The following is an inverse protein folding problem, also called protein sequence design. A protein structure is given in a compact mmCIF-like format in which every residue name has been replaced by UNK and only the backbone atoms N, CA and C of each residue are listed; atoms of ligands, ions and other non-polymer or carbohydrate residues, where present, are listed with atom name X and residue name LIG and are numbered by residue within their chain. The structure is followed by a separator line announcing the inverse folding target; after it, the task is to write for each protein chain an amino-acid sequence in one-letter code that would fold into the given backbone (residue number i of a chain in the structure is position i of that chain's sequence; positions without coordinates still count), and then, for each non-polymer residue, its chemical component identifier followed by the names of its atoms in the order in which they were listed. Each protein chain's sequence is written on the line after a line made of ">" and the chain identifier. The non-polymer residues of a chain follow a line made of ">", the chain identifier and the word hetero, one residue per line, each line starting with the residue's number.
data_IF_953854944235
#
_entry.id   IF_953854944235
#
_cell.length_a   1.000
_cell.length_b   1.000
_cell.length_c   1.000
_cell.angle_alpha   90.00
_cell.angle_beta   90.00
_cell.angle_gamma   90.00
#
_symmetry.space_group_name_H-M   'P 1'
#
loop_
_entity.id
_entity.type
_entity.pdbx_description
1 polymer ?
#
# COMPACT_ATOMS: atom_id res chain seq x y z
N UNK A 1 3.66 7.13 -20.89
CA UNK A 1 3.33 6.01 -20.26
C UNK A 1 2.53 6.93 -19.20
N UNK A 2 1.61 6.14 -19.08
CA UNK A 2 0.74 6.75 -17.74
C UNK A 2 0.99 5.07 -16.53
N UNK A 3 1.84 5.71 -15.32
CA UNK A 3 1.64 4.68 -14.44
C UNK A 3 0.47 3.85 -13.80
N UNK A 4 0.57 2.18 -13.62
CA UNK A 4 -1.09 2.30 -13.07
C UNK A 4 -1.42 2.45 -11.67
N UNK A 5 -2.28 2.81 -11.22
CA UNK A 5 -2.71 3.12 -9.80
C UNK A 5 -2.28 2.26 -8.91
N UNK A 6 -1.65 2.70 -8.03
CA UNK A 6 -0.99 1.97 -6.71
C UNK A 6 -1.57 1.49 -5.88
N UNK A 7 -1.75 0.66 -4.95
CA UNK A 7 -2.20 -0.11 -3.43
C UNK A 7 -2.78 1.31 -2.75
N UNK A 8 -2.30 2.15 -3.00
CA UNK A 8 -2.51 3.17 -1.67
C UNK A 8 -3.63 4.41 -2.00
N UNK A 9 -3.22 4.62 -3.41
CA UNK A 9 -4.24 5.39 -4.39
C UNK A 9 -5.49 4.37 -4.23
N UNK A 10 -5.74 2.96 -4.39
CA UNK A 10 -7.15 2.56 -4.45
C UNK A 10 -7.73 2.06 -2.80
N UNK A 11 -6.79 1.54 -1.38
CA UNK A 11 -7.26 2.33 -0.55
C UNK A 11 -8.12 3.49 0.12
N UNK A 12 -7.46 4.71 -0.44
CA UNK A 12 -7.43 5.99 -0.15
C UNK A 12 -8.80 6.37 -1.00
N UNK A 13 -9.34 5.60 -1.76
CA UNK A 13 -10.73 6.12 -2.63
C UNK A 13 -11.80 5.02 -1.64
N UNK A 14 -11.53 3.77 -1.69
CA UNK A 14 -12.53 2.59 -0.68
C UNK A 14 -12.62 2.72 0.75
N UNK A 15 -11.25 3.04 0.76
CA UNK A 15 -11.52 3.62 3.24
C UNK A 15 -11.21 4.61 2.94
N UNK A 16 -11.67 5.94 2.70
CA UNK A 16 -11.09 7.07 3.10
C UNK A 16 -11.70 7.08 4.71
N UNK A 17 -11.91 6.24 5.63
CA UNK A 17 -12.01 7.12 7.15
C UNK A 17 -10.45 6.06 7.76
N UNK A 18 -9.78 5.09 6.97
CA UNK A 18 -8.56 5.03 7.33
C UNK A 18 -7.70 6.60 7.26
N UNK A 19 -7.63 7.43 6.25
CA UNK A 19 -7.24 8.44 6.09
C UNK A 19 -7.49 9.53 6.96
N UNK A 20 -8.80 9.63 7.38
CA UNK A 20 -9.24 10.76 8.58
C UNK A 20 -8.73 10.05 10.01
N UNK A 21 -8.15 9.04 10.45
CA UNK A 21 -7.64 8.20 11.31
C UNK A 21 -5.92 8.51 11.22
N UNK A 22 -5.36 7.97 10.39
CA UNK A 22 -4.35 8.23 10.00
C UNK A 22 -3.59 9.94 9.99
N UNK A 23 -4.46 10.92 9.91
CA UNK A 23 -4.21 12.26 9.87
C UNK A 23 -4.35 12.65 10.96
N UNK A 24 -4.95 12.22 12.20
CA UNK A 24 -5.30 12.51 13.37
C UNK A 24 -3.54 12.01 14.36
N UNK A 25 -3.45 10.67 14.51
CA UNK A 25 -2.45 10.36 14.86
C UNK A 25 -1.01 10.69 13.66
N UNK A 26 -0.61 11.25 12.98
CA UNK A 26 0.24 12.04 12.26
C UNK A 26 0.19 13.03 13.18
N UNK A 27 -0.83 13.71 12.99
CA UNK A 27 -0.72 15.29 14.18
C UNK A 27 0.06 14.81 15.58
N UNK A 28 -0.37 14.08 16.22
CA UNK A 28 -0.41 13.48 17.27
C UNK A 28 1.39 13.24 17.26
N UNK A 29 1.88 12.03 16.19
CA UNK A 29 3.03 11.98 16.66
C UNK A 29 4.27 12.97 16.19
N UNK A 30 3.79 14.05 15.43
CA UNK A 30 4.68 15.25 15.03
C UNK A 30 5.16 16.10 16.70
N UNK A 31 4.00 15.38 17.55
CA UNK A 31 4.25 16.20 18.69
C UNK A 31 5.02 15.64 20.00
N UNK A 32 5.10 13.87 20.11
CA UNK A 32 5.28 13.31 20.62
C UNK A 32 6.53 11.97 20.57
N UNK A 33 5.99 11.29 19.30
CA UNK A 33 6.93 10.21 18.77
C UNK A 33 7.73 10.09 17.81
N UNK A 34 7.86 11.18 17.16
CA UNK A 34 8.06 11.28 15.50
C UNK A 34 9.43 10.36 15.30
N UNK A 35 10.28 10.45 16.56
CA UNK A 35 11.57 9.97 16.36
C UNK A 35 11.49 7.93 16.65
N UNK A 36 10.75 7.82 17.13
CA UNK A 36 10.21 5.89 17.59
C UNK A 36 9.83 5.64 15.59
N UNK A 37 9.53 6.15 14.63
CA UNK A 37 9.24 5.59 13.62
C UNK A 37 10.06 5.11 12.41
N UNK A 38 10.66 3.91 11.78
CA UNK A 38 9.05 3.67 11.84
C UNK A 38 8.62 2.33 12.60
N UNK A 39 7.08 2.57 12.66
CA UNK A 39 6.68 1.23 13.80
C UNK A 39 6.05 0.48 13.15
N UNK A 40 5.82 -0.76 14.21
CA UNK A 40 6.13 -2.07 13.84
C UNK A 40 4.98 -2.93 14.40
N UNK A 41 4.24 -2.55 15.63
CA UNK A 41 3.07 -2.43 16.11
C UNK A 41 2.44 -1.44 16.57
N UNK A 42 0.52 -1.29 16.38
CA UNK A 42 -0.25 -0.42 16.87
C UNK A 42 0.03 0.44 18.16
N UNK A 43 0.76 -0.63 19.32
CA UNK A 43 0.28 -0.57 20.35
C UNK A 43 1.61 0.74 20.39
N UNK A 44 2.53 0.99 19.88
CA UNK A 44 4.15 1.57 19.89
C UNK A 44 3.31 3.34 19.82
N UNK A 45 1.84 3.84 19.28
CA UNK A 45 1.65 5.32 18.44
C UNK A 45 0.11 5.04 18.79
N UNK A 46 -0.43 4.19 18.54
CA UNK A 46 -1.65 4.43 18.68
C UNK A 46 -2.46 4.96 20.28
N UNK A 47 -3.22 6.11 19.60
CA UNK A 47 -4.35 6.90 20.03
C UNK A 47 -5.49 6.77 19.34
N UNK A 48 -5.85 6.73 18.61
CA UNK A 48 -6.81 6.55 17.55
C UNK A 48 -7.24 5.65 16.87
N UNK A 49 -6.56 4.46 16.94
CA UNK A 49 -6.54 3.09 16.31
C UNK A 49 -7.65 2.28 16.72
N UNK A 50 -8.01 2.43 18.01
CA UNK A 50 -9.14 1.73 19.23
C UNK A 50 -10.70 2.72 18.21
N UNK A 51 -10.55 3.94 18.05
CA UNK A 51 -11.98 4.84 17.54
C UNK A 51 -12.18 4.53 16.38
N UNK A 52 -10.70 4.55 15.10
CA UNK A 52 -11.37 3.65 13.94
C UNK A 52 -11.79 2.30 13.74
N UNK A 53 -11.29 1.22 14.54
CA UNK A 53 -11.95 0.32 14.43
C UNK A 53 -13.37 0.04 14.83
N UNK A 54 -13.86 1.06 15.63
CA UNK A 54 -15.25 0.91 16.28
C UNK A 54 -16.07 1.89 14.93
N UNK A 55 -15.55 2.64 14.75
CA UNK A 55 -16.25 3.83 13.53
C UNK A 55 -16.24 3.03 12.28
N UNK A 56 -15.01 1.74 12.09
CA UNK A 56 -15.24 1.05 10.81
C UNK A 56 -16.32 -0.40 11.35
N UNK A 57 -16.32 -1.01 11.74
CA UNK A 57 -17.57 -1.73 11.94
C UNK A 57 -18.88 -1.37 12.48
N UNK A 58 -18.87 -0.07 13.00
CA UNK A 58 -20.28 0.53 13.66
C UNK A 58 -20.92 1.07 11.41
N UNK A 59 -19.97 1.39 10.16
CA UNK A 59 -20.36 1.32 9.27
C UNK A 59 -20.26 0.28 8.42
N UNK A 60 -19.80 -1.02 8.78
CA UNK A 60 -19.98 -2.12 8.17
C UNK A 60 -21.14 -2.29 8.42
N UNK A 61 -22.24 -2.43 9.82
CA UNK A 61 -23.19 -2.44 9.34
C UNK A 61 -24.30 -2.48 8.58
N UNK A 62 -24.37 -1.36 7.86
CA UNK A 62 -24.84 -0.14 6.98
C UNK A 62 -25.12 -0.78 5.79
N UNK A 63 -23.87 -1.37 5.26
CA UNK A 63 -23.95 -2.10 3.97
C UNK A 63 -23.17 -2.99 3.88
N UNK A 64 -22.87 -4.47 4.90
CA UNK A 64 -21.99 -5.61 4.61
C UNK A 64 -22.58 -6.28 3.30
N UNK A 65 -23.70 -6.41 3.06
CA UNK A 65 -24.08 -7.48 2.16
C UNK A 65 -23.70 -6.93 0.50
N UNK A 66 -23.27 -5.97 -0.25
CA UNK A 66 -23.18 -5.96 -1.32
C UNK A 66 -21.74 -5.54 -1.85
N UNK A 67 -20.96 -4.72 -0.95
CA UNK A 67 -19.53 -4.77 -1.61
C UNK A 67 -18.52 -5.85 -0.71
N UNK A 68 -19.15 -6.81 -0.31
CA UNK A 68 -17.79 -7.46 0.07
C UNK A 68 -18.36 -8.84 0.21
N UNK A 69 -18.86 -9.18 -0.91
CA UNK A 69 -19.84 -10.73 -0.97
C UNK A 69 -18.70 -11.44 -0.82
N UNK A 70 -16.90 -11.54 -1.33
CA UNK A 70 -16.32 -12.05 -0.87
C UNK A 70 -15.44 -12.50 0.77
N UNK A 71 -15.84 -11.79 1.32
CA UNK A 71 -15.90 -12.25 2.86
C UNK A 71 -17.06 -13.13 3.68
N UNK A 72 -17.97 -13.57 2.60
CA UNK A 72 -19.69 -14.58 2.89
C UNK A 72 -18.90 -15.71 3.96
N UNK A 73 -17.30 -15.98 3.74
CA UNK A 73 -16.80 -17.12 5.06
C UNK A 73 -17.15 -16.08 5.95
N UNK A 74 -17.74 -15.56 6.88
CA UNK A 74 -18.38 -15.22 8.17
C UNK A 74 -16.52 -16.48 9.20
N UNK A 75 -16.04 -15.96 9.39
CA UNK A 75 -14.46 -16.37 9.77
C UNK A 75 -14.05 -15.71 10.10
N UNK A 76 -13.29 -15.02 11.75
CA UNK A 76 -12.82 -14.21 12.07
C UNK A 76 -12.90 -12.59 12.07
N UNK A 77 -13.18 -12.01 12.87
CA UNK A 77 -13.60 -10.58 12.85
C UNK A 77 -11.90 -10.22 13.43
N UNK A 78 -11.49 -11.63 13.81
CA UNK A 78 -9.65 -11.12 14.16
C UNK A 78 -9.09 -11.51 12.70
N UNK A 79 -9.47 -12.13 11.82
CA UNK A 79 -8.32 -11.93 10.73
C UNK A 79 -8.68 -10.58 9.81
N UNK A 80 -9.92 -10.54 9.82
CA UNK A 80 -10.31 -8.40 9.24
C UNK A 80 -9.73 -7.48 10.03
N UNK A 81 -9.60 -7.68 11.41
CA UNK A 81 -8.71 -6.58 12.54
C UNK A 81 -7.68 -6.61 12.22
N UNK A 82 -6.53 -8.15 11.75
CA UNK A 82 -5.71 -8.27 11.33
C UNK A 82 -5.05 -7.55 9.96
N UNK A 83 -6.24 -7.28 9.29
CA UNK A 83 -5.63 -6.81 8.03
C UNK A 83 -5.92 -5.16 8.22
N UNK A 84 -7.07 -4.68 8.72
CA UNK A 84 -7.19 -3.37 9.47
C UNK A 84 -5.78 -2.96 10.10
N UNK A 85 -5.06 -3.82 10.83
CA UNK A 85 -4.11 -3.14 11.58
C UNK A 85 -2.93 -3.04 10.81
N UNK A 86 -2.67 -3.88 9.57
CA UNK A 86 -1.52 -4.07 8.79
C UNK A 86 -1.95 -2.80 8.15
N UNK A 87 -2.40 -2.79 7.15
CA UNK A 87 -2.89 -1.52 6.50
C UNK A 87 -2.84 -0.30 7.06
N UNK A 88 -3.07 -0.23 8.36
CA UNK A 88 -3.21 0.81 9.19
C UNK A 88 -2.03 1.52 9.71
N UNK A 89 -0.68 0.24 10.22
CA UNK A 89 0.53 1.05 10.35
C UNK A 89 1.39 0.73 8.94
N UNK A 90 1.07 0.18 7.80
CA UNK A 90 1.83 0.32 6.52
C UNK A 90 1.61 1.64 5.88
N UNK A 91 0.46 2.26 5.78
CA UNK A 91 -0.12 3.33 5.27
C UNK A 91 0.55 4.47 6.55
N UNK A 92 0.53 4.35 7.43
CA UNK A 92 1.00 5.99 8.38
C UNK A 92 2.54 5.78 8.36
N UNK A 93 3.29 4.90 8.11
CA UNK A 93 4.63 4.57 7.83
C UNK A 93 5.22 5.15 6.41
N UNK A 94 3.96 4.65 5.94
CA UNK A 94 4.77 5.27 4.32
C UNK A 94 3.66 6.88 4.00
N UNK A 95 2.97 7.25 5.12
CA UNK A 95 2.88 8.58 5.21
C UNK A 95 3.93 9.50 5.77
N UNK A 96 4.65 9.18 7.03
CA UNK A 96 6.00 9.21 7.89
C UNK A 96 6.75 9.71 7.08
N UNK A 97 7.06 9.17 5.93
CA UNK A 97 8.74 8.76 4.77
C UNK A 97 7.92 9.20 3.91
N UNK A 98 7.10 9.97 4.04
CA UNK A 98 6.64 10.93 2.41
C UNK A 98 6.36 10.35 1.11
N UNK A 99 5.68 9.41 2.00
CA UNK A 99 5.35 8.25 0.03
C UNK A 99 6.27 8.46 -0.65
N UNK A 100 7.58 7.62 -0.24
CA UNK A 100 8.28 7.70 -1.99
C UNK A 100 7.55 6.31 -2.66
N UNK A 101 7.42 6.11 -3.87
CA UNK A 101 7.15 5.72 -4.95
C UNK A 101 7.54 5.22 -5.81
N UNK A 102 8.38 3.94 -6.24
CA UNK A 102 9.42 3.69 -7.09
C UNK A 102 8.76 2.69 -7.76
N UNK A 103 8.08 2.82 -9.36
CA UNK A 103 7.91 2.14 -10.68
C UNK A 103 9.53 1.36 -11.07
N UNK A 104 9.32 -0.11 -11.18
CA UNK A 104 10.04 -0.76 -11.51
C UNK A 104 9.86 -1.22 -13.00
N UNK A 105 10.86 -0.84 -13.76
CA UNK A 105 10.44 -1.51 -15.07
C UNK A 105 10.31 -2.74 -15.44
N UNK A 106 9.65 -3.75 -16.43
CA UNK A 106 9.70 -5.18 -16.62
C UNK A 106 11.21 -5.75 -17.62
N UNK A 107 11.83 -4.67 -17.39
CA UNK A 107 13.05 -5.27 -18.24
C UNK A 107 13.74 -4.78 -16.84
N UNK A 108 13.75 -3.68 -16.56
CA UNK A 108 14.95 -4.10 -15.12
C UNK A 108 14.19 -5.32 -14.23
N UNK A 109 13.15 -5.51 -13.81
CA UNK A 109 13.08 -6.28 -13.14
C UNK A 109 13.76 -8.41 -13.66
N UNK A 110 13.49 -8.45 -15.44
CA UNK A 110 13.98 -8.99 -15.81
C UNK A 110 15.24 -9.41 -15.41
N UNK A 111 16.33 -8.33 -15.43
CA UNK A 111 17.84 -8.11 -15.39
C UNK A 111 17.84 -8.66 -14.18
N UNK A 112 16.90 -7.74 -13.16
CA UNK A 112 17.30 -7.89 -11.78
C UNK A 112 17.11 -9.67 -11.22
N UNK A 113 16.18 -10.71 -11.63
CA UNK A 113 16.24 -11.52 -11.09
C UNK A 113 17.35 -12.74 -11.16
N UNK A 114 18.13 -12.44 -12.68
CA UNK A 114 19.64 -13.26 -12.72
C UNK A 114 20.26 -12.45 -12.28
N UNK A 115 20.80 -11.17 -11.82
CA UNK A 115 21.79 -10.78 -11.33
C UNK A 115 22.22 -11.17 -9.98
N UNK A 116 23.27 -12.06 -9.67
CA UNK A 116 23.71 -11.80 -8.20
C UNK A 116 24.32 -11.48 -7.74
N UNK A 117 24.39 -10.60 -6.67
CA UNK A 117 24.99 -9.99 -6.23
C UNK A 117 25.67 -10.54 -4.94
N UNK A 118 26.91 -11.18 -5.11
CA UNK A 118 27.78 -11.95 -3.99
C UNK A 118 28.52 -11.07 -2.61
N UNK A 119 27.41 -10.07 -2.11
CA UNK A 119 27.87 -9.11 -1.63
C UNK A 119 27.07 -9.31 -0.35
N UNK A 120 27.62 -9.01 0.64
CA UNK A 120 27.18 -9.22 2.40
C UNK A 120 25.87 -7.87 2.07
N UNK A 121 24.82 -8.37 3.52
CA UNK A 121 23.69 -7.56 4.24
C UNK A 121 24.20 -6.17 4.35
N UNK A 122 25.90 -5.44 4.77
CA UNK A 122 26.16 -4.07 4.49
C UNK A 122 26.06 -3.49 3.76
N UNK A 123 25.84 -3.95 2.39
CA UNK A 123 25.64 -2.83 1.60
C UNK A 123 23.99 -2.91 1.11
N UNK A 124 23.22 -3.28 2.24
CA UNK A 124 21.52 -3.84 1.79
C UNK A 124 21.16 -2.51 2.58
N UNK A 125 21.13 -1.21 2.22
CA UNK A 125 20.79 -0.14 2.73
C UNK A 125 19.48 0.59 2.07
N UNK A 126 18.28 0.37 2.52
CA UNK A 126 17.69 1.25 1.64
C UNK A 126 17.06 2.70 1.79
N UNK A 127 16.77 3.20 0.36
CA UNK A 127 17.32 4.64 0.23
C UNK A 127 16.08 5.08 1.05
N UNK A 128 15.17 5.03 1.92
CA UNK A 128 14.15 5.23 2.92
C UNK A 128 13.90 4.51 4.11
N UNK A 129 13.22 5.11 5.13
CA UNK A 129 12.88 4.23 6.34
C UNK A 129 11.49 3.39 6.07
N UNK A 130 10.74 3.95 5.02
CA UNK A 130 9.92 3.43 4.60
C UNK A 130 9.24 3.87 2.91
N UNK A 131 9.37 2.86 2.01
CA UNK A 131 9.38 2.92 0.66
C UNK A 131 7.99 2.31 -0.10
N UNK A 132 7.43 2.89 -1.10
CA UNK A 132 6.43 1.44 -2.23
C UNK A 132 7.26 1.25 -3.22
N UNK A 133 7.63 0.59 -3.57
CA UNK A 133 8.30 -0.55 -4.65
C UNK A 133 6.76 -1.08 -5.44
N UNK A 134 6.66 -0.58 -7.05
CA UNK A 134 5.47 -0.99 -7.77
C UNK A 134 6.06 -1.58 -9.32
N UNK A 135 5.75 -3.27 -8.90
CA UNK A 135 6.08 -4.01 -10.08
C UNK A 135 4.63 -4.09 -11.21
N UNK A 136 4.56 -4.60 -12.40
CA UNK A 136 3.61 -4.54 -13.26
C UNK A 136 4.11 -5.17 -14.49
N UNK A 137 4.89 -6.15 -14.35
CA UNK A 137 5.36 -6.81 -15.37
C UNK A 137 4.54 -8.32 -14.84
N UNK A 138 4.66 -9.12 -16.13
CA UNK A 138 3.97 -10.61 -16.28
C UNK A 138 5.04 -11.78 -15.75
N UNK A 139 6.48 -10.92 -15.79
CA UNK A 139 7.31 -11.99 -14.80
C UNK A 139 7.25 -12.34 -13.32
N UNK A 140 7.00 -10.90 -12.58
CA UNK A 140 7.07 -10.62 -11.31
C UNK A 140 5.66 -11.46 -10.69
N UNK A 141 4.43 -11.01 -11.74
CA UNK A 141 3.14 -11.69 -11.15
C UNK A 141 3.33 -12.90 -11.47
N UNK A 142 3.68 -13.62 -12.23
CA UNK A 142 3.74 -15.31 -12.39
C UNK A 142 4.94 -16.04 -10.98
N UNK A 143 5.92 -14.87 -10.56
CA UNK A 143 6.49 -15.49 -9.40
C UNK A 143 6.14 -15.53 -8.21
N UNK A 144 5.05 -14.66 -8.36
CA UNK A 144 4.20 -13.99 -7.15
C UNK A 144 3.14 -14.90 -6.78
N UNK A 145 2.54 -15.28 -7.81
CA UNK A 145 1.52 -16.43 -8.22
C UNK A 145 2.19 -17.49 -7.37
N UNK A 146 3.38 -17.94 -8.22
CA UNK A 146 3.59 -19.57 -7.80
C UNK A 146 4.40 -18.89 -6.22
N UNK A 147 4.22 -18.25 -5.73
CA UNK A 147 4.51 -17.91 -3.89
C UNK A 147 2.93 -18.30 -3.40
N UNK A 148 2.13 -17.81 -3.87
CA UNK A 148 0.57 -17.84 -3.32
C UNK A 148 0.16 -19.61 -3.87
N UNK A 149 0.63 -19.76 -5.30
CA UNK A 149 -0.04 -21.52 -5.01
C UNK A 149 -1.51 -21.15 -6.19
N UNK A 150 -1.43 -19.57 -6.57
CA UNK A 150 -2.80 -19.61 -7.23
C UNK A 150 -2.23 -19.47 -8.76
N UNK A 151 -3.93 -19.95 -9.46
CA UNK A 151 -3.06 -19.77 -11.31
C UNK A 151 -4.35 -18.58 -11.62
N UNK A 152 -3.70 -17.25 -11.73
CA UNK A 152 -4.46 -16.44 -12.16
C UNK A 152 -4.91 -16.49 -13.96
N UNK A 153 -5.64 -16.39 -14.51
CA UNK A 153 -6.10 -16.24 -15.75
C UNK A 153 -5.83 -14.98 -16.51
N UNK A 154 -5.79 -13.80 -15.69
CA UNK A 154 -5.53 -12.61 -16.04
C UNK A 154 -5.09 -11.48 -14.87
N UNK A 155 -3.81 -11.34 -15.27
CA UNK A 155 -3.61 -10.16 -14.59
C UNK A 155 -3.26 -8.62 -14.30
N UNK A 156 -4.38 -8.05 -14.17
CA UNK A 156 -4.48 -6.14 -14.21
C UNK A 156 -4.36 -5.53 -13.48
N UNK A 157 -4.17 -6.42 -12.00
CA UNK A 157 -3.48 -5.16 -10.56
C UNK A 157 -2.16 -4.99 -11.09
N UNK A 158 -1.29 -4.25 -10.40
CA UNK A 158 0.29 -3.86 -10.41
C UNK A 158 0.47 -4.96 -9.02
N UNK A 159 1.49 -5.36 -8.81
CA UNK A 159 2.43 -5.40 -7.25
C UNK A 159 2.65 -4.70 -6.81
N UNK A 160 2.03 -4.31 -5.21
CA UNK A 160 2.42 -2.95 -4.86
C UNK A 160 3.26 -3.47 -3.19
N UNK A 161 4.01 -2.83 -2.90
CA UNK A 161 5.32 -3.48 -2.15
C UNK A 161 5.77 -2.52 -1.44
N UNK A 162 5.07 -2.33 0.43
CA UNK A 162 5.63 -1.59 0.71
C UNK A 162 7.24 -1.88 2.18
N UNK A 163 8.08 -1.39 1.47
CA UNK A 163 9.16 -1.82 2.23
C UNK A 163 9.69 -1.20 3.14
N UNK A 164 9.82 -1.48 4.64
CA UNK A 164 9.82 -0.96 6.09
C UNK A 164 11.24 -1.37 6.68
N UNK A 165 12.19 -0.67 6.94
CA UNK A 165 13.33 -0.47 7.59
C UNK A 165 12.85 -0.72 8.82
N UNK A 166 13.03 -1.81 9.97
CA UNK A 166 12.46 -1.55 11.09
C UNK A 166 14.33 -1.84 11.92
N UNK A 167 14.32 -0.91 12.94
CA UNK A 167 15.77 -1.00 13.61
C UNK A 167 16.70 0.14 13.38
N UNK A 168 17.90 0.27 14.15
CA UNK A 168 19.08 1.09 13.60
C UNK A 168 20.29 0.25 13.56
N UNK A 169 21.20 0.77 13.14
CA UNK A 169 22.31 0.19 13.04
C UNK A 169 22.90 -0.33 11.83
N UNK A 170 24.11 -1.36 11.94
CA UNK A 170 24.45 -2.37 10.76
C UNK A 170 23.09 -3.30 10.72
N UNK A 171 22.59 -4.06 11.46
CA UNK A 171 21.92 -4.76 11.61
C UNK A 171 19.97 -4.59 12.01
N UNK A 172 19.40 -4.82 11.08
CA UNK A 172 17.67 -4.71 10.95
C UNK A 172 17.32 -5.90 10.13
N UNK A 173 15.99 -5.21 10.33
CA UNK A 173 14.73 -6.02 9.56
C UNK A 173 14.23 -5.03 8.73
N UNK A 174 14.13 -5.91 7.23
CA UNK A 174 13.69 -5.33 6.29
C UNK A 174 12.05 -6.65 6.27
N UNK A 175 10.89 -5.36 6.59
CA UNK A 175 9.61 -5.60 6.30
C UNK A 175 9.09 -5.57 5.05
N UNK A 176 8.77 -6.66 4.20
CA UNK A 176 7.62 -6.36 3.13
C UNK A 176 6.08 -6.48 3.56
N UNK A 177 5.54 -5.70 3.30
CA UNK A 177 4.08 -5.74 3.10
C UNK A 177 3.27 -5.96 1.73
N UNK A 178 3.16 -6.96 1.20
CA UNK A 178 2.71 -7.26 -0.33
C UNK A 178 1.44 -7.08 -0.65
N UNK A 179 1.06 -6.38 -1.57
CA UNK A 179 -0.77 -6.51 -2.03
C UNK A 179 -0.56 -6.53 -3.81
N UNK A 180 -1.41 -7.74 -4.04
CA UNK A 180 -1.96 -7.71 -5.41
C UNK A 180 -2.99 -8.54 -5.81
N UNK A 181 -3.94 -7.60 -6.36
CA UNK A 181 -5.39 -7.94 -6.31
C UNK A 181 -6.41 -8.30 -4.76
N UNK A 182 -6.45 -9.17 -4.24
CA UNK A 182 -7.22 -9.47 -3.40
C UNK A 182 -5.89 -10.18 -2.55
N UNK A 183 -4.86 -10.88 -2.94
CA UNK A 183 -3.70 -10.89 -2.45
C UNK A 183 -3.08 -10.13 -1.55
N UNK A 184 -2.40 -10.67 -0.24
CA UNK A 184 -1.47 -10.32 0.70
C UNK A 184 -0.62 -10.95 1.09
N UNK A 185 0.44 -10.34 1.26
CA UNK A 185 1.52 -11.36 1.89
C UNK A 185 2.50 -10.17 2.57
N UNK A 186 2.84 -10.81 3.65
CA UNK A 186 3.78 -10.40 4.41
C UNK A 186 4.84 -11.17 4.25
N UNK A 187 6.25 -10.45 4.84
CA UNK A 187 7.77 -11.31 4.84
C UNK A 187 8.39 -10.47 5.23
N UNK A 188 9.18 -10.66 6.72
CA UNK A 188 10.78 -9.98 7.08
C UNK A 188 11.97 -10.74 6.81
N UNK A 189 12.93 -10.08 6.97
CA UNK A 189 14.13 -10.65 6.41
C UNK A 189 15.19 -9.79 7.92
N UNK A 190 15.84 -10.74 8.28
CA UNK A 190 16.91 -10.44 8.85
C UNK A 190 17.95 -10.25 8.15
N UNK A 191 17.96 -8.46 8.06
CA UNK A 191 19.50 -8.09 7.50
C UNK A 191 20.65 -7.88 8.36
N UNK A 192 22.07 -9.05 8.51
CA UNK A 192 23.22 -8.34 9.36
C UNK A 192 24.13 -8.30 8.21
N UNK A 193 24.92 -7.26 8.70
CA UNK A 193 26.58 -6.79 7.84
C UNK A 193 27.22 -7.82 7.23
N UNK A 194 27.06 -9.28 8.47
CA UNK A 194 28.06 -10.00 7.89
C UNK A 194 27.62 -11.27 6.74
N UNK A 195 26.74 -11.37 7.01
CA UNK A 195 26.00 -12.39 5.77
C UNK A 195 25.46 -11.89 4.97
N UNK A 196 25.59 -12.94 3.40
CA UNK A 196 25.33 -13.07 2.04
C UNK A 196 24.31 -12.45 2.13
N UNK A 197 23.80 -12.04 0.78
CA UNK A 197 22.37 -11.29 0.58
C UNK A 197 21.52 -13.10 -0.02
N UNK A 198 22.53 -13.39 -0.60
CA UNK A 198 21.97 -14.81 -0.79
C UNK A 198 21.41 -15.64 0.31
N UNK A 199 21.93 -15.44 1.44
CA UNK A 199 21.96 -16.39 2.82
C UNK A 199 20.52 -14.81 3.59
N UNK A 200 20.46 -14.16 3.69
CA UNK A 200 19.46 -13.17 4.32
C UNK A 200 18.01 -13.34 3.43
N UNK A 201 17.80 -13.39 1.97
CA UNK A 201 16.81 -13.70 1.26
C UNK A 201 16.35 -15.59 1.74
N UNK A 202 17.30 -16.07 2.19
CA UNK A 202 16.57 -17.60 2.67
C UNK A 202 16.59 -17.46 4.12
N UNK A 203 16.31 -15.78 5.07
CA UNK A 203 16.06 -16.12 6.55
C UNK A 203 14.97 -16.95 6.75
N UNK A 204 15.37 -18.05 7.76
CA UNK A 204 14.81 -18.72 8.09
C UNK A 204 14.29 -18.83 9.55
N UNK A 205 13.17 -17.87 9.89
CA UNK A 205 12.68 -17.49 11.27
C UNK A 205 12.74 -18.59 12.40
N UNK A 206 12.26 -20.02 12.18
CA UNK A 206 11.97 -21.15 12.86
C UNK A 206 13.41 -21.43 13.17
N UNK A 207 14.32 -21.49 12.48
CA UNK A 207 15.84 -21.93 13.06
C UNK A 207 16.45 -20.93 14.04
N UNK A 208 16.31 -19.68 13.64
CA UNK A 208 16.38 -18.68 14.52
C UNK A 208 16.56 -18.60 15.77
N UNK A 209 14.73 -19.05 16.00
CA UNK A 209 13.97 -19.11 17.14
C UNK A 209 14.21 -20.14 17.72
N UNK A 210 14.41 -21.37 16.93
CA UNK A 210 14.60 -22.53 17.77
C UNK A 210 16.14 -22.39 18.34
N UNK A 211 17.01 -21.84 17.79
CA UNK A 211 18.22 -21.88 18.43
C UNK A 211 17.99 -20.72 19.76
N UNK A 212 17.27 -20.15 19.81
CA UNK A 212 17.51 -19.28 20.92
C UNK A 212 16.30 -19.23 22.45
N UNK A 213 15.85 -20.45 22.59
CA UNK A 213 15.34 -20.71 23.75
C UNK A 213 13.82 -19.80 24.10
N UNK A 214 13.44 -18.73 22.93
CA UNK A 214 12.17 -18.31 23.31
C UNK A 214 10.65 -18.77 22.83
N UNK A 215 10.57 -19.45 23.83
CA UNK A 215 9.52 -19.74 23.97
C UNK A 215 8.02 -18.80 23.80
N UNK A 216 7.66 -18.14 22.75
CA UNK A 216 6.92 -17.44 22.69
C UNK A 216 5.32 -18.16 21.72
N UNK A 217 4.03 -18.22 22.56
CA UNK A 217 2.91 -18.57 22.22
C UNK A 217 2.22 -18.47 21.41
N UNK A 218 3.25 -17.78 20.14
CA UNK A 218 1.99 -17.37 18.71
C UNK A 218 2.86 -18.54 17.69
N UNK A 219 2.98 -19.25 17.94
CA UNK A 219 4.10 -20.37 16.88
C UNK A 219 3.44 -20.97 15.59
N UNK A 220 2.20 -21.59 16.14
CA UNK A 220 1.01 -21.91 14.75
C UNK A 220 0.84 -21.16 13.44
N UNK A 221 1.16 -20.10 13.65
CA UNK A 221 0.99 -19.41 12.09
C UNK A 221 2.49 -18.36 11.76
N UNK A 222 3.69 -19.07 12.01
CA UNK A 222 4.74 -18.84 11.35
C UNK A 222 5.46 -20.42 10.97
N UNK A 223 4.88 -21.60 11.57
CA UNK A 223 5.19 -22.82 11.05
C UNK A 223 5.07 -23.15 9.55
N UNK A 224 4.46 -22.35 8.66
CA UNK A 224 3.54 -23.02 7.65
C UNK A 224 4.07 -22.21 6.60
N UNK A 225 4.79 -20.83 6.50
CA UNK A 225 5.14 -19.93 5.92
C UNK A 225 6.63 -20.15 5.49
N UNK A 226 7.63 -20.70 6.01
CA UNK A 226 9.14 -20.59 5.98
C UNK A 226 9.32 -21.34 4.78
N UNK A 227 8.84 -22.74 5.04
CA UNK A 227 9.53 -23.67 3.95
C UNK A 227 8.91 -23.66 2.82
N UNK A 228 7.74 -22.62 2.47
CA UNK A 228 6.94 -22.36 0.90
C UNK A 228 7.95 -21.40 0.09
N UNK A 229 8.70 -20.01 0.89
CA UNK A 229 9.49 -19.18 0.28
C UNK A 229 10.81 -19.68 0.21
N UNK A 230 10.99 -20.75 0.55
CA UNK A 230 12.59 -20.97 0.34
C UNK A 230 12.78 -21.92 -0.81
N UNK A 231 11.91 -22.27 -1.60
CA UNK A 231 12.07 -23.26 -2.79
C UNK A 231 10.91 -21.91 -3.89
N UNK A 232 10.00 -21.35 -3.50
CA UNK A 232 9.09 -20.84 -5.03
C UNK A 232 9.17 -18.93 -4.92
N UNK A 233 9.82 -19.09 -3.57
CA UNK A 233 9.56 -17.42 -3.21
C UNK A 233 11.52 -16.53 -3.55
N UNK A 234 12.45 -17.30 -3.65
CA UNK A 234 13.23 -17.01 -3.68
C UNK A 234 13.68 -15.80 -4.94
N UNK A 235 13.21 -15.98 -6.54
CA UNK A 235 13.64 -15.11 -7.16
C UNK A 235 12.67 -13.88 -7.23
N UNK A 236 11.80 -13.89 -6.78
CA UNK A 236 11.03 -12.83 -6.19
C UNK A 236 11.92 -11.91 -5.55
N UNK A 237 11.75 -12.40 -4.13
CA UNK A 237 12.72 -11.79 -3.08
C UNK A 237 13.85 -11.35 -3.65
N UNK A 238 14.86 -11.61 -4.49
CA UNK A 238 15.68 -11.40 -5.32
C UNK A 238 15.72 -10.16 -6.17
N UNK A 239 14.21 -10.10 -7.04
CA UNK A 239 13.98 -9.15 -7.56
C UNK A 239 14.04 -7.73 -6.69
N UNK A 240 12.87 -8.33 -5.41
CA UNK A 240 13.19 -7.03 -4.70
C UNK A 240 14.15 -6.33 -3.63
N UNK A 241 15.00 -7.02 -3.49
CA UNK A 241 16.56 -6.63 -2.68
C UNK A 241 17.20 -6.28 -3.74
N UNK A 242 17.25 -7.21 -5.50
CA UNK A 242 18.23 -5.85 -6.25
C UNK A 242 17.65 -4.67 -6.74
N UNK A 243 16.62 -4.59 -6.50
CA UNK A 243 16.06 -3.45 -6.66
C UNK A 243 16.28 -2.57 -5.43
N UNK A 244 16.47 -3.03 -4.35
CA UNK A 244 17.14 -1.62 -3.50
C UNK A 244 18.17 -1.57 -3.83
N UNK A 245 19.25 -2.22 -3.76
CA UNK A 245 20.72 -2.13 -4.24
C UNK A 245 20.92 -1.73 -5.03
N UNK A 246 19.97 -1.55 -6.39
CA UNK A 246 19.89 -0.45 -7.99
C UNK A 246 19.70 1.01 -7.20
N UNK A 247 18.30 1.05 -6.48
CA UNK A 247 18.14 2.19 -6.52
C UNK A 247 19.49 3.10 -5.58
N UNK A 248 19.74 2.44 -4.62
CA UNK A 248 20.68 2.73 -3.99
C UNK A 248 22.25 2.76 -4.50
N UNK A 249 22.96 2.53 -5.80
CA UNK A 249 23.81 2.36 -6.40
C UNK A 249 24.00 3.91 -7.32
N UNK A 250 25.61 3.77 -7.30
CA UNK A 250 26.08 5.52 -7.77
C UNK A 250 25.27 5.62 -9.33
N UNK A 251 25.14 4.34 -10.47
CA UNK A 251 24.89 4.42 -11.58
C UNK A 251 22.94 4.51 -11.68
N UNK A 252 22.15 4.98 -11.03
CA UNK A 252 20.56 3.67 -11.20
C UNK A 252 20.12 4.94 -11.93
N UNK A 253 19.39 4.11 -12.86
CA UNK A 253 18.71 5.03 -14.43
C UNK A 253 17.62 5.43 -13.16
N UNK A 254 17.66 6.19 -12.83
CA UNK A 254 16.00 6.62 -11.59
C UNK A 254 15.80 8.29 -12.57
N UNK A 255 14.45 8.13 -13.23
CA UNK A 255 13.61 9.10 -13.92
C UNK A 255 12.53 9.92 -12.97
N UNK A 256 12.84 11.22 -12.43
CA UNK A 256 11.97 11.35 -11.39
C UNK A 256 10.74 12.23 -12.52
N UNK A 257 9.50 11.69 -11.95
CA UNK A 257 8.44 12.51 -12.64
C UNK A 257 8.11 14.13 -11.83
N UNK A 258 8.47 14.80 -12.66
CA UNK A 258 7.69 16.38 -12.14
C UNK A 258 6.56 16.26 -12.10
N UNK A 259 5.96 16.67 -10.90
CA UNK A 259 4.93 17.06 -10.54
C UNK A 259 4.01 18.29 -11.67
N UNK A 260 3.34 17.76 -12.63
CA UNK A 260 2.32 18.19 -13.26
C UNK A 260 2.15 19.43 -12.08
N UNK A 261 1.73 20.30 -12.25
CA UNK A 261 1.20 21.40 -11.41
C UNK A 261 -0.44 21.05 -11.44
N UNK A 262 -1.06 20.68 -10.78
CA UNK A 262 -2.82 20.23 -10.76
C UNK A 262 -3.49 21.26 -10.71
N UNK A 263 -2.58 22.15 -9.88
CA UNK A 263 -3.46 23.40 -9.77
C UNK A 263 -4.58 23.73 -10.94
N UNK A 264 -4.04 24.11 -12.07
CA UNK A 264 -4.38 24.82 -13.61
C UNK A 264 -5.54 23.61 -14.46
N UNK A 265 -4.90 22.46 -14.34
CA UNK A 265 -6.35 21.68 -14.30
C UNK A 265 -7.51 21.69 -13.25
N UNK A 266 -7.23 21.49 -12.42
CA UNK A 266 -8.53 22.05 -11.32
C UNK A 266 -8.79 22.89 -11.36
N UNK A 267 -8.43 24.25 -11.94
CA UNK A 267 -9.09 25.53 -11.43
C UNK A 267 -10.31 25.49 -12.71
N UNK A 268 -9.46 25.04 -14.40
CA UNK A 268 -10.24 24.52 -15.03
C UNK A 268 -11.24 23.88 -15.34
N UNK A 269 -11.36 22.69 -14.52
CA UNK A 269 -12.26 21.68 -14.30
C UNK A 269 -13.61 22.50 -13.39
N UNK A 270 -12.88 22.94 -12.14
CA UNK A 270 -14.22 23.94 -11.39
C UNK A 270 -14.80 25.02 -12.25
N UNK A 271 -14.38 25.70 -13.21
CA UNK A 271 -14.55 26.50 -13.86
C UNK A 271 -15.33 26.26 -14.76
N UNK A 272 -15.37 25.27 -15.20
CA UNK A 272 -16.32 24.29 -16.65
C UNK A 272 -17.48 23.90 -15.62
N UNK A 273 -17.40 23.28 -14.29
CA UNK A 273 -18.19 22.74 -14.02
C UNK A 273 -19.62 24.06 -13.35
N UNK A 274 -18.57 25.15 -12.89
CA UNK A 274 -19.29 26.07 -12.28
C UNK A 274 -20.52 26.81 -13.94
N UNK A 275 -19.49 26.79 -15.06
CA UNK A 275 -20.24 27.27 -16.31
C UNK A 275 -21.36 26.50 -16.76
N UNK A 276 -21.43 25.07 -16.39
CA UNK A 276 -22.29 24.38 -16.58
C UNK A 276 -23.86 24.33 -15.45
N UNK A 277 -23.43 24.56 -14.38
CA UNK A 277 -24.20 24.74 -13.47
C UNK A 277 -25.02 26.25 -14.03
N UNK A 278 -24.63 27.08 -13.99
CA UNK A 278 -24.88 28.47 -14.29
C UNK A 278 -25.92 28.88 -15.76
N UNK A 279 -25.24 27.18 -16.56
CA UNK A 279 -25.98 27.51 -17.90
C UNK A 279 -27.54 26.38 -17.46
N UNK A 280 -27.51 25.53 -16.54
CA UNK A 280 -28.93 24.69 -16.17
C UNK A 280 -29.34 26.10 -15.14
N UNK A 281 -28.88 26.58 -14.46
CA UNK A 281 -30.16 27.85 -13.91
C UNK A 281 -30.35 28.58 -14.73
N UNK A 282 -29.68 29.27 -15.37
CA UNK A 282 -30.76 30.14 -16.94
C UNK A 282 -31.50 29.30 -17.40
N UNK A 283 -31.28 28.11 -17.91
CA UNK A 283 -32.30 27.60 -18.60
C UNK A 283 -33.82 27.16 -17.89
N UNK A 284 -33.43 27.08 -16.45
CA UNK A 284 -34.54 26.75 -15.33
C UNK A 284 -35.22 27.91 -15.34
N UNK A 285 -34.50 29.39 -14.75
CA UNK A 285 -34.87 30.24 -14.57
C UNK A 285 -35.89 30.47 -15.97
N UNK A 286 -35.59 30.68 -16.98
CA UNK A 286 -36.00 30.93 -18.29
C UNK A 286 -37.25 29.94 -18.43
N UNK A 287 -37.42 28.99 -18.30
CA UNK A 287 -38.65 28.10 -18.06
C UNK A 287 -39.51 28.24 -17.54
N UNK A 288 -39.04 28.83 -15.90
CA UNK A 288 -39.99 29.56 -14.83
C UNK A 288 -40.74 31.03 -15.45
N UNK A 289 -39.90 31.40 -15.92
CA UNK A 289 -40.51 32.88 -17.03
C UNK A 289 -41.01 32.73 -17.98
N UNK A 290 -40.98 31.71 -18.46
CA UNK A 290 -42.10 31.42 -19.71
C UNK A 290 -43.23 31.05 -19.07
N UNK A 291 -43.62 30.05 -17.79
CA UNK A 291 -44.97 29.61 -17.55
C UNK A 291 -45.57 30.52 -16.48
N UNK A 292 -44.63 32.07 -15.61
CA UNK A 292 -45.20 32.53 -15.50
C UNK A 292 -45.84 33.99 -17.02
N UNK A 293 -45.19 33.85 -17.69
CA UNK A 293 -45.88 34.67 -18.65
C UNK A 293 -47.18 33.64 -19.14
N UNK A 294 -47.40 32.50 -19.65
CA UNK A 294 -47.94 31.75 -20.11
C UNK A 294 -49.24 31.77 -18.64
N UNK A 295 -49.12 31.62 -17.54
CA UNK A 295 -50.16 31.94 -16.60
C UNK A 295 -50.87 32.94 -15.87
N UNK A 296 -50.13 34.23 -16.73
CA UNK A 296 -50.28 35.52 -16.90
C UNK A 296 -51.41 35.64 -18.16
N UNK A 297 -51.00 34.67 -19.15
CA UNK A 297 -51.81 34.67 -20.53
C UNK A 297 -53.18 33.76 -20.21
N UNK A 298 -53.17 32.86 -19.05
CA UNK A 298 -54.28 32.10 -18.84
C UNK A 298 -55.09 32.86 -18.14
N UNK A 299 -54.46 33.99 -17.19
CA UNK A 299 -55.50 34.41 -16.24
C UNK A 299 -56.05 35.99 -16.43
N UNK A 300 -55.29 36.57 -17.59
CA UNK A 300 -55.86 37.52 -18.19
C UNK A 300 -56.71 37.47 -20.02
N UNK A 301 -57.59 36.92 -19.99
CA UNK A 301 -58.19 36.91 -21.22
C UNK A 301 -59.10 38.08 -21.61
N UNK A 302 -58.56 39.35 -22.20
CA UNK A 302 -59.05 40.65 -22.04
C UNK A 302 -59.05 40.99 -20.68
#
# INVERSE_FOLDING_TARGET
>A
MKYPRTYYEHIRTINPLLFKYIKKDLSYLKTAHMDMAPFFDIDQFSKYFGEYIDEYFDKLDENFYEMYSFLQDKRNEETLTKWLIDDYLTILNFEIFNRKTFFISGQLAENLVFTDYNVTGEFLKPPFNCFLLVLNDELTKQLLCNIVKIVVKEYEDPINIFVTKVGEGENFLLKFHIRFGEIQLERALLVKSEIKISEIIKTDWEKLFNTNGFETKKQSSLEEESSFFYESGFEFFRILINSILYLTSSGADIVERKKIKSRKKEKELNETKIRLIIQKVMIIMKSEILSVQYLLIIINPI
#
